data_IF_034105446627
#
_entry.id   IF_034105446627
#
_cell.length_a   1.000
_cell.length_b   1.000
_cell.length_c   1.000
_cell.angle_alpha   90.00
_cell.angle_beta   90.00
_cell.angle_gamma   90.00
#
_symmetry.space_group_name_H-M   'P 1'
#
loop_
_entity.id
_entity.type
_entity.pdbx_description
1 polymer ?
#
# COMPACT_ATOMS: atom_id res chain seq x y z
N UNK A 1 -15.79 4.18 -8.87
CA UNK A 1 -14.45 3.18 -9.15
C UNK A 1 -14.40 1.80 -8.41
N UNK A 2 -13.53 0.49 -8.39
CA UNK A 2 -13.70 -0.40 -7.31
C UNK A 2 -12.61 -0.71 -6.17
N UNK A 3 -11.81 -1.38 -5.70
CA UNK A 3 -11.06 -1.81 -5.09
C UNK A 3 -10.78 -2.61 -5.93
N UNK A 4 -8.83 -3.01 -5.92
CA UNK A 4 -8.48 -3.80 -6.73
C UNK A 4 -7.91 -2.81 -7.92
N UNK A 5 -8.10 -1.52 -8.12
CA UNK A 5 -7.83 -0.48 -9.25
C UNK A 5 -6.29 -0.11 -9.19
N UNK A 6 -5.67 0.24 -9.95
CA UNK A 6 -3.78 0.75 -10.18
C UNK A 6 -4.36 1.81 -10.71
N UNK A 7 -3.98 2.87 -10.35
CA UNK A 7 -3.72 4.07 -10.76
C UNK A 7 -2.20 4.79 -11.22
N UNK A 8 -1.74 5.11 -12.26
CA UNK A 8 -0.34 5.33 -12.47
C UNK A 8 -0.90 7.44 -12.31
N UNK A 9 0.00 8.11 -12.05
CA UNK A 9 0.19 9.31 -12.16
C UNK A 9 0.69 10.05 -13.59
N UNK A 10 -0.19 10.85 -14.36
CA UNK A 10 0.22 11.25 -15.44
C UNK A 10 1.42 13.06 -15.13
N UNK A 11 1.31 13.52 -15.62
CA UNK A 11 2.50 14.49 -15.83
C UNK A 11 1.65 15.95 -15.09
N UNK A 12 0.85 16.02 -15.23
CA UNK A 12 -0.10 16.73 -14.52
C UNK A 12 0.29 16.79 -12.85
N UNK A 13 1.30 15.42 -12.23
CA UNK A 13 1.25 15.46 -11.30
C UNK A 13 2.99 15.99 -10.94
N UNK A 14 3.47 16.06 -11.55
CA UNK A 14 5.14 16.95 -11.76
C UNK A 14 5.35 17.65 -11.19
N UNK A 15 6.20 17.54 -10.10
CA UNK A 15 6.60 18.14 -8.85
C UNK A 15 5.62 18.40 -7.64
N UNK A 16 4.81 17.03 -7.38
CA UNK A 16 4.26 16.89 -6.68
C UNK A 16 4.72 15.98 -5.64
N UNK A 17 4.30 14.99 -4.66
CA UNK A 17 4.42 14.05 -3.69
C UNK A 17 4.32 13.08 -4.53
N UNK A 18 3.52 13.07 -5.41
CA UNK A 18 2.80 11.79 -6.39
C UNK A 18 3.25 11.42 -7.75
N UNK A 19 4.27 12.33 -8.23
CA UNK A 19 5.43 12.11 -9.29
C UNK A 19 5.88 10.88 -9.04
N UNK A 20 5.14 10.60 -10.69
CA UNK A 20 5.58 8.79 -11.09
C UNK A 20 5.70 7.90 -10.05
N UNK A 21 4.25 7.82 -9.31
CA UNK A 21 3.73 7.05 -8.64
C UNK A 21 2.95 6.20 -9.25
N UNK A 22 2.60 4.80 -8.74
CA UNK A 22 1.74 4.21 -8.87
C UNK A 22 0.71 3.52 -7.39
N UNK A 23 -0.81 4.12 -7.61
CA UNK A 23 -1.37 3.49 -6.15
C UNK A 23 -2.31 2.69 -6.76
N UNK A 24 -2.39 1.50 -5.76
CA UNK A 24 -3.54 0.36 -5.50
C UNK A 24 -4.06 0.91 -4.24
N UNK A 25 -5.67 1.12 -5.35
CA UNK A 25 -6.65 1.25 -4.53
C UNK A 25 -7.42 -0.02 -3.51
N UNK A 26 -7.67 0.14 -2.24
CA UNK A 26 -7.60 -0.81 -1.38
C UNK A 26 -9.08 -0.49 -0.76
N UNK A 27 -9.81 0.77 -0.82
CA UNK A 27 -11.18 0.75 -0.52
C UNK A 27 -11.68 1.58 -1.31
N UNK A 28 -13.13 1.58 -1.50
CA UNK A 28 -13.57 2.68 -2.28
C UNK A 28 -15.38 2.18 -1.60
N UNK A 29 -16.04 3.44 -0.85
CA UNK A 29 -17.06 3.52 0.23
C UNK A 29 -17.60 5.05 -0.10
N UNK A 30 -19.32 5.17 -0.28
CA UNK A 30 -19.61 6.39 0.19
C UNK A 30 -19.07 7.59 0.86
N UNK A 31 -18.29 7.54 1.57
CA UNK A 31 -17.31 8.87 1.78
C UNK A 31 -16.51 9.64 1.27
N UNK A 32 -15.52 8.36 -0.01
CA UNK A 32 -14.56 8.18 -0.25
C UNK A 32 -13.84 7.12 -0.63
N UNK A 33 -12.21 6.95 -0.97
CA UNK A 33 -11.44 6.48 -1.53
C UNK A 33 -10.24 5.90 -0.85
N UNK A 34 -9.77 4.80 -0.59
CA UNK A 34 -8.30 4.83 0.40
C UNK A 34 -7.62 3.95 -0.63
N UNK A 35 -5.76 4.58 -1.20
CA UNK A 35 -4.39 3.39 -1.81
C UNK A 35 -3.62 3.87 -1.38
N UNK A 36 -2.58 2.81 -1.58
CA UNK A 36 -1.29 2.75 -1.13
C UNK A 36 -0.18 3.24 -2.35
N UNK A 37 0.55 4.36 -2.50
CA UNK A 37 1.66 4.21 -3.45
C UNK A 37 2.82 3.10 -3.27
N UNK A 38 2.76 2.06 -4.25
CA UNK A 38 3.33 0.46 -3.97
C UNK A 38 4.84 0.81 -5.15
N UNK A 39 5.32 1.78 -5.40
CA UNK A 39 6.15 1.79 -6.50
C UNK A 39 7.33 2.82 -5.43
N UNK A 40 7.11 3.57 -4.15
CA UNK A 40 8.08 4.35 -3.65
C UNK A 40 8.71 3.58 -2.07
N UNK A 41 9.70 3.43 -2.66
CA UNK A 41 10.40 2.66 -1.58
C UNK A 41 11.09 3.54 -0.36
N UNK A 42 10.44 3.40 1.02
CA UNK A 42 11.10 4.32 2.24
C UNK A 42 12.41 4.31 2.58
N UNK A 43 13.19 5.44 2.81
CA UNK A 43 14.79 5.40 2.49
C UNK A 43 15.15 4.60 4.07
N UNK A 44 14.39 3.66 4.96
CA UNK A 44 14.83 2.98 5.94
C UNK A 44 13.91 1.42 5.80
N UNK A 45 14.63 0.44 6.32
CA UNK A 45 13.80 -0.57 6.59
C UNK A 45 13.18 -0.35 7.99
N UNK A 46 12.27 -1.61 8.49
CA UNK A 46 11.32 -1.63 9.23
C UNK A 46 12.41 -1.83 10.71
N UNK A 47 13.48 -2.77 10.83
CA UNK A 47 14.25 -2.57 11.79
C UNK A 47 14.98 -1.92 11.95
N UNK A 48 14.75 -0.19 11.39
CA UNK A 48 16.07 0.91 11.96
C UNK A 48 14.02 1.78 12.37
N UNK A 49 13.68 1.68 12.17
CA UNK A 49 12.04 1.80 13.75
C UNK A 49 12.55 1.02 15.09
N UNK A 50 12.59 2.32 15.55
CA UNK A 50 13.02 2.16 17.89
C UNK A 50 12.08 1.39 17.50
N UNK A 51 10.80 0.98 17.49
CA UNK A 51 9.77 0.01 18.56
C UNK A 51 10.21 -1.44 17.10
N UNK A 52 11.03 -1.91 15.83
CA UNK A 52 10.76 -3.11 15.32
C UNK A 52 12.06 -3.07 15.13
N UNK A 53 13.08 -2.80 15.63
CA UNK A 53 14.39 -3.15 15.99
C UNK A 53 14.98 -4.26 15.85
N UNK A 54 14.03 -5.28 16.71
CA UNK A 54 14.32 -6.66 17.08
C UNK A 54 13.45 -7.44 15.45
N UNK A 55 13.56 -6.56 14.61
CA UNK A 55 12.71 -7.45 13.44
C UNK A 55 14.04 -7.75 12.80
N UNK A 56 13.50 -8.78 11.62
CA UNK A 56 14.38 -9.01 10.34
C UNK A 56 14.69 -7.65 9.44
N UNK A 57 15.34 -7.25 9.02
CA UNK A 57 15.39 -6.30 8.33
C UNK A 57 14.48 -6.72 6.75
N UNK A 58 12.99 -5.55 6.79
CA UNK A 58 12.29 -5.48 5.67
C UNK A 58 11.95 -4.41 5.30
N UNK A 59 11.88 -4.11 4.02
CA UNK A 59 11.65 -2.78 3.25
C UNK A 59 10.01 -2.26 3.49
N UNK A 60 10.36 -0.92 3.71
CA UNK A 60 9.12 -0.01 3.70
C UNK A 60 8.59 0.74 2.31
N UNK A 61 7.64 0.81 2.30
CA UNK A 61 6.99 1.39 1.17
C UNK A 61 6.20 3.03 1.52
N UNK A 62 6.36 4.35 1.05
CA UNK A 62 5.69 4.91 0.99
C UNK A 62 4.39 5.32 0.75
N UNK A 63 3.45 5.14 1.93
CA UNK A 63 2.14 4.76 1.43
C UNK A 63 1.22 5.86 0.69
N UNK A 64 1.85 6.73 1.33
CA UNK A 64 1.16 8.45 0.86
C UNK A 64 1.22 9.64 1.74
N UNK A 65 0.34 10.73 1.50
CA UNK A 65 1.15 11.88 2.34
C UNK A 65 0.43 11.92 3.89
N UNK A 66 -1.11 10.98 3.98
CA UNK A 66 -1.79 10.95 4.71
C UNK A 66 -1.24 10.04 5.54
N UNK A 67 -1.51 10.10 7.39
CA UNK A 67 -0.83 9.46 8.52
C UNK A 67 0.48 8.79 8.44
N UNK A 68 1.50 9.34 8.03
CA UNK A 68 2.93 9.24 8.04
C UNK A 68 3.31 8.77 9.07
N UNK A 69 2.81 8.73 10.19
CA UNK A 69 3.36 7.95 11.02
C UNK A 69 3.11 6.80 11.67
N UNK A 70 2.16 5.63 11.03
CA UNK A 70 1.41 5.10 10.88
C UNK A 70 2.03 3.72 10.22
N UNK A 71 2.02 2.57 10.61
CA UNK A 71 2.54 1.77 9.13
C UNK A 71 1.25 0.67 9.28
N UNK A 72 1.13 0.13 7.69
CA UNK A 72 -0.50 0.08 7.25
C UNK A 72 0.58 -1.45 6.17
N UNK A 73 0.02 -2.54 6.01
CA UNK A 73 0.47 -3.49 5.36
C UNK A 73 -0.68 -4.12 4.86
N UNK A 74 -0.31 -5.18 3.38
CA UNK A 74 -1.32 -5.82 2.48
C UNK A 74 -0.20 -6.74 2.68
N UNK A 75 -1.11 -7.49 2.27
CA UNK A 75 -0.80 -9.18 2.33
C UNK A 75 -1.45 -10.35 1.73
N UNK A 76 -0.96 -11.31 1.02
CA UNK A 76 -1.84 -12.27 0.55
C UNK A 76 -1.55 -13.84 0.73
N UNK A 77 -1.15 -13.87 2.49
CA UNK A 77 -1.39 -14.84 3.03
C UNK A 77 -2.07 -15.05 4.07
N UNK A 78 -3.69 -15.10 3.57
CA UNK A 78 -4.71 -15.95 5.07
C UNK A 78 -4.55 -17.09 6.13
N UNK A 79 -3.57 -18.03 5.46
CA UNK A 79 -3.16 -18.98 6.23
C UNK A 79 -1.93 -18.78 7.51
N UNK A 80 -1.58 -17.42 7.36
CA UNK A 80 -0.54 -16.94 7.99
C UNK A 80 -1.23 -15.63 8.93
N UNK A 81 -1.93 -14.76 8.24
CA UNK A 81 -2.05 -13.70 8.78
C UNK A 81 -3.25 -13.98 9.23
N UNK A 82 -4.20 -13.56 10.40
CA UNK A 82 -5.62 -13.86 10.40
C UNK A 82 -6.05 -12.30 10.66
N UNK A 83 -7.55 -12.08 10.17
CA UNK A 83 -7.83 -11.08 10.23
C UNK A 83 -8.08 -9.75 9.53
N UNK A 84 -7.45 -10.02 8.39
CA UNK A 84 -7.00 -9.14 7.13
C UNK A 84 -8.80 -9.15 6.18
N UNK A 85 -9.07 -7.64 5.67
CA UNK A 85 -10.20 -7.75 4.61
C UNK A 85 -9.26 -7.87 3.37
N UNK A 86 -10.30 -8.72 2.68
CA UNK A 86 -10.33 -8.62 1.00
C UNK A 86 -10.40 -7.66 0.39
N UNK A 87 -9.45 -7.09 -0.30
CA UNK A 87 -9.53 -6.14 -1.55
C UNK A 87 -10.15 -6.86 -3.03
N UNK A 88 -9.38 -7.77 -3.33
CA UNK A 88 -9.05 -8.23 -5.22
C UNK A 88 -7.79 -8.97 -5.15
N UNK A 89 -7.97 -9.88 -6.05
CA UNK A 89 -7.06 -10.74 -6.68
C UNK A 89 -6.64 -11.94 -5.23
N UNK A 90 -6.93 -11.90 -4.37
CA UNK A 90 -6.41 -12.71 -3.14
C UNK A 90 -5.37 -11.80 -2.13
N UNK A 91 -5.87 -10.50 -2.75
CA UNK A 91 -4.73 -9.47 -1.68
C UNK A 91 -5.86 -8.87 -0.32
N UNK A 92 -5.54 -8.95 0.49
CA UNK A 92 -5.98 -8.61 1.62
C UNK A 92 -5.39 -7.19 2.57
N UNK A 93 -6.17 -6.49 3.21
CA UNK A 93 -5.67 -5.42 3.91
C UNK A 93 -5.97 -5.68 5.40
N UNK A 94 -4.63 -5.10 5.79
CA UNK A 94 -4.36 -5.31 7.05
C UNK A 94 -4.15 -6.54 7.64
N UNK A 95 -4.87 -6.82 9.13
CA UNK A 95 -4.88 -8.15 9.84
C UNK A 95 -3.76 -8.40 11.09
N UNK A 96 -3.46 -9.28 11.60
CA UNK A 96 -2.68 -9.38 12.81
C UNK A 96 -1.54 -9.07 11.94
N UNK A 97 -0.80 -7.70 12.50
CA UNK A 97 0.76 -7.23 12.74
C UNK A 97 1.78 -8.05 13.15
N UNK A 98 1.08 -8.66 14.26
CA UNK A 98 1.99 -9.14 15.22
C UNK A 98 2.35 -10.47 14.75
N UNK A 99 1.47 -11.36 13.86
CA UNK A 99 2.06 -12.34 13.16
C UNK A 99 2.50 -12.32 12.23
N UNK A 100 2.16 -11.24 11.30
CA UNK A 100 3.13 -10.74 9.79
C UNK A 100 4.73 -10.42 10.44
N UNK A 101 4.97 -9.96 11.79
CA UNK A 101 6.20 -9.50 12.04
C UNK A 101 6.72 -10.94 12.27
N UNK A 102 6.36 -11.90 13.04
CA UNK A 102 6.42 -13.49 13.62
C UNK A 102 6.90 -13.84 12.39
N UNK A 103 5.99 -13.72 11.10
CA UNK A 103 6.43 -14.31 9.92
C UNK A 103 7.53 -14.20 9.41
N UNK A 104 7.44 -12.41 8.97
CA UNK A 104 9.16 -12.04 8.42
C UNK A 104 10.02 -12.33 9.55
N UNK A 105 10.55 -12.25 10.51
CA UNK A 105 11.27 -12.82 11.51
C UNK A 105 11.82 -14.54 11.27
N UNK A 106 10.63 -15.29 10.86
CA UNK A 106 10.55 -16.37 10.55
C UNK A 106 11.07 -17.06 9.27
N UNK A 107 11.45 -16.07 8.25
CA UNK A 107 11.16 -16.20 6.68
C UNK A 107 10.53 -16.89 6.18
N UNK A 108 9.18 -17.23 6.53
CA UNK A 108 7.91 -17.26 6.08
C UNK A 108 7.24 -16.39 5.33
N UNK A 109 7.58 -14.98 5.52
CA UNK A 109 6.79 -13.66 4.94
C UNK A 109 8.11 -13.01 4.06
N UNK A 110 8.25 -12.56 2.70
CA UNK A 110 9.06 -12.27 2.04
C UNK A 110 8.28 -10.89 1.19
N UNK A 111 8.86 -9.63 0.78
CA UNK A 111 7.87 -8.55 -0.50
C UNK A 111 7.48 -9.25 -1.18
N UNK A 112 7.13 -10.85 -1.68
CA UNK A 112 6.26 -11.19 -2.50
C UNK A 112 4.79 -11.30 -1.94
N UNK A 113 5.09 -11.13 -0.55
CA UNK A 113 3.74 -12.20 -0.13
C UNK A 113 2.88 -10.36 0.85
N UNK A 114 3.89 -9.91 1.46
CA UNK A 114 3.25 -8.54 2.36
C UNK A 114 4.42 -7.41 1.97
N UNK A 115 3.78 -6.37 1.80
CA UNK A 115 4.04 -4.98 1.96
C UNK A 115 3.67 -3.67 3.08
N UNK A 116 4.75 -3.55 3.72
CA UNK A 116 4.59 -2.18 4.60
C UNK A 116 4.58 -0.83 3.99
N UNK A 117 3.95 -0.03 4.82
CA UNK A 117 3.40 1.00 3.99
C UNK A 117 3.20 1.85 5.49
N UNK A 118 4.41 3.36 5.30
CA UNK A 118 4.06 4.76 5.56
C UNK A 118 3.47 5.36 5.47
N UNK A 119 1.72 5.55 6.25
CA UNK A 119 1.11 6.27 5.33
C UNK A 119 0.12 5.68 4.16
N UNK A 120 -0.80 6.42 3.68
CA UNK A 120 -1.50 6.14 2.82
C UNK A 120 -2.20 7.58 1.91
N UNK A 121 -3.02 7.18 0.65
CA UNK A 121 -3.53 7.92 0.02
C UNK A 121 -5.19 8.06 0.22
N UNK A 122 -5.55 9.47 0.62
CA UNK A 122 -7.14 9.40 1.11
C UNK A 122 -7.52 10.23 0.06
N UNK A 123 -8.68 9.77 -0.30
CA UNK A 123 -9.76 10.59 -1.66
C UNK A 123 -10.99 11.18 -0.59
N UNK A 124 -11.80 12.34 -0.65
CA UNK A 124 -12.61 12.64 -0.14
C UNK A 124 -14.27 12.13 -1.61
N UNK A 125 -15.38 12.44 -1.19
CA UNK A 125 -16.55 11.65 -1.90
C UNK A 125 -16.59 12.66 -3.29
N UNK A 126 -16.28 11.50 -4.53
CA UNK A 126 -16.07 11.86 -5.46
C UNK A 126 -14.74 12.53 -5.82
N UNK A 127 -13.79 13.32 -5.04
CA UNK A 127 -12.73 13.45 -5.26
C UNK A 127 -11.73 12.51 -6.64
N UNK A 128 -11.61 11.38 -6.33
CA UNK A 128 -10.73 10.60 -7.14
C UNK A 128 -11.08 10.53 -8.55
N UNK A 129 -12.77 10.43 -8.42
CA UNK A 129 -13.36 10.21 -9.93
C UNK A 129 -13.28 11.84 -10.45
N UNK A 130 -13.20 12.86 -9.82
CA UNK A 130 -13.06 14.00 -10.51
C UNK A 130 -11.61 14.24 -11.09
N UNK A 131 -10.80 13.83 -10.18
CA UNK A 131 -9.20 13.84 -10.33
C UNK A 131 -8.78 13.03 -11.95
N UNK A 132 -9.48 11.82 -11.74
CA UNK A 132 -9.90 10.85 -13.09
C UNK A 132 -10.33 11.56 -14.39
N UNK A 133 -11.01 12.28 -14.25
CA UNK A 133 -12.05 13.10 -15.09
C UNK A 133 -10.82 14.03 -15.78
N UNK A 134 -10.44 14.65 -14.82
CA UNK A 134 -9.48 16.09 -15.53
C UNK A 134 -8.25 15.56 -15.72
N UNK A 135 -7.88 13.90 -15.59
CA UNK A 135 -6.39 13.62 -16.03
C UNK A 135 -5.28 13.28 -15.55
N UNK A 136 -5.03 13.34 -13.88
CA UNK A 136 -4.53 13.50 -13.10
C UNK A 136 -3.65 12.18 -12.90
N UNK A 137 -4.89 11.42 -12.76
CA UNK A 137 -5.04 9.92 -12.40
C UNK A 137 -4.79 8.68 -14.04
N UNK A 138 -4.47 7.77 -14.75
CA UNK A 138 -4.82 6.86 -15.74
C UNK A 138 -5.02 5.78 -14.81
N UNK A 139 -5.80 5.06 -15.37
CA UNK A 139 -6.46 3.64 -14.32
C UNK A 139 -5.55 2.36 -15.67
N UNK A 140 -4.81 2.08 -15.14
CA UNK A 140 -3.28 1.16 -15.63
C UNK A 140 -4.07 -0.32 -15.59
N UNK A 141 -3.85 -1.42 -16.48
CA UNK A 141 -3.82 -2.47 -16.44
C UNK A 141 -3.34 -3.66 -15.16
N UNK A 142 -3.81 -5.08 -15.06
CA UNK A 142 -3.11 -5.43 -14.00
C UNK A 142 -1.57 -5.07 -13.18
N UNK A 143 -1.37 -4.78 -12.09
CA UNK A 143 -0.46 -4.29 -11.52
C UNK A 143 0.19 -5.23 -10.40
N UNK A 144 1.03 -5.61 -9.60
CA UNK A 144 1.16 -5.86 -8.49
C UNK A 144 1.97 -5.32 -7.24
N UNK A 145 1.32 -5.07 -6.43
CA UNK A 145 1.58 -4.31 -4.74
C UNK A 145 2.34 -4.96 -4.34
N UNK A 146 3.21 -6.23 -4.07
CA UNK A 146 4.01 -6.66 -4.00
C UNK A 146 5.34 -7.11 -4.89
N UNK A 147 6.52 -7.29 -4.23
CA UNK A 147 7.67 -6.49 -4.99
C UNK A 147 8.38 -8.23 -5.22
N UNK A 148 9.08 -8.15 -6.39
CA UNK A 148 9.75 -9.06 -6.76
C UNK A 148 11.26 -9.15 -5.84
N UNK A 149 11.95 -10.46 -5.91
CA UNK A 149 12.88 -10.59 -4.55
C UNK A 149 14.54 -9.97 -5.22
#
# INVERSE_FOLDING_TARGET
MKPGTFLKSTPLLADTVFENSIIFIVEVNDKGAMGYIINKKYHRALNELEEFKHVRSFPLYVGGPVDQEHLFFIHKRPDLITGGTPIADGVLLGGNFKEAVTHINNNLLTGKDVTIFLGYCGWDRGELEAEIAEGSWEIIGKETPFQEN
#
